data_IF_186272564224
#
_entry.id   IF_186272564224
#
_cell.length_a   1.000
_cell.length_b   1.000
_cell.length_c   1.000
_cell.angle_alpha   90.00
_cell.angle_beta   90.00
_cell.angle_gamma   90.00
#
_symmetry.space_group_name_H-M   'P 1'
#
loop_
_entity.id
_entity.type
_entity.pdbx_description
1 polymer ?
#
# COMPACT_ATOMS: atom_id res chain seq x y z
N UNK A 1 -8.63 -59.72 -6.25
CA UNK A 1 -8.00 -58.99 -7.75
C UNK A 1 -9.54 -58.11 -7.90
N UNK A 2 -9.30 -56.56 -7.22
CA UNK A 2 -10.01 -55.64 -8.07
C UNK A 2 -9.32 -54.77 -8.00
N UNK A 3 -9.51 -54.37 -9.36
CA UNK A 3 -8.83 -53.36 -10.46
C UNK A 3 -9.63 -51.46 -9.68
N UNK A 4 -8.42 -51.10 -9.13
CA UNK A 4 -9.17 -49.12 -9.21
C UNK A 4 -8.91 -49.30 -10.05
N UNK A 5 -9.79 -48.57 -11.29
CA UNK A 5 -9.79 -47.81 -12.73
C UNK A 5 -9.87 -46.48 -12.13
N UNK A 6 -8.55 -45.94 -11.73
CA UNK A 6 -8.56 -44.44 -11.40
C UNK A 6 -8.75 -43.20 -12.64
N UNK A 7 -10.04 -42.92 -13.06
CA UNK A 7 -10.45 -42.28 -13.94
C UNK A 7 -9.66 -40.65 -13.78
N UNK A 8 -8.83 -40.09 -14.08
CA UNK A 8 -8.26 -39.01 -14.27
C UNK A 8 -9.07 -38.11 -14.99
N UNK A 9 -10.19 -37.17 -13.91
CA UNK A 9 -10.78 -36.33 -14.90
C UNK A 9 -9.61 -35.31 -15.21
N UNK A 10 -10.00 -35.18 -16.32
CA UNK A 10 -9.20 -33.85 -16.82
C UNK A 10 -10.21 -32.99 -17.00
N UNK A 11 -10.10 -32.14 -16.24
CA UNK A 11 -11.04 -30.49 -16.39
C UNK A 11 -10.63 -29.55 -17.48
N UNK A 12 -10.83 -29.23 -18.63
CA UNK A 12 -10.75 -28.83 -19.61
C UNK A 12 -10.99 -27.33 -18.56
N UNK A 13 -9.69 -26.99 -18.21
CA UNK A 13 -9.49 -25.41 -17.54
C UNK A 13 -9.66 -24.43 -18.72
N UNK A 14 -11.35 -24.15 -18.91
CA UNK A 14 -11.81 -22.67 -19.76
C UNK A 14 -10.71 -21.69 -19.37
N UNK A 15 -9.62 -21.48 -19.97
CA UNK A 15 -9.14 -19.91 -19.95
C UNK A 15 -9.68 -18.84 -20.29
N UNK A 16 -10.69 -18.41 -19.39
CA UNK A 16 -11.53 -17.43 -19.67
C UNK A 16 -9.90 -16.28 -19.19
N UNK A 17 -10.59 -15.37 -20.29
CA UNK A 17 -9.77 -14.06 -19.93
C UNK A 17 -10.12 -13.30 -18.58
N UNK A 18 -8.80 -13.25 -17.64
CA UNK A 18 -9.46 -12.54 -16.21
C UNK A 18 -9.63 -11.29 -16.61
N UNK A 19 -10.91 -10.72 -16.52
CA UNK A 19 -11.19 -9.20 -16.46
C UNK A 19 -10.54 -9.05 -14.97
N UNK A 20 -10.33 -7.10 -15.63
CA UNK A 20 -9.58 -6.78 -14.58
C UNK A 20 -9.66 -6.66 -12.83
N UNK A 21 -11.43 -7.28 -12.29
CA UNK A 21 -11.44 -7.40 -10.86
C UNK A 21 -10.74 -8.69 -10.76
N UNK A 22 -10.89 -9.82 -11.32
CA UNK A 22 -9.90 -11.19 -10.72
C UNK A 22 -8.81 -10.99 -10.72
N UNK A 23 -8.20 -10.03 -11.44
CA UNK A 23 -6.58 -10.14 -11.89
C UNK A 23 -6.27 -9.16 -10.13
N UNK A 24 -7.32 -7.94 -9.74
CA UNK A 24 -7.18 -7.23 -8.30
C UNK A 24 -7.27 -8.16 -7.53
N UNK A 25 -8.04 -8.83 -7.44
CA UNK A 25 -8.68 -9.92 -6.44
C UNK A 25 -7.74 -11.02 -6.06
N UNK A 26 -6.98 -11.56 -7.17
CA UNK A 26 -5.75 -12.59 -7.28
C UNK A 26 -4.39 -12.30 -6.63
N UNK A 27 -4.03 -10.31 -6.90
CA UNK A 27 -3.17 -9.51 -6.42
C UNK A 27 -3.26 -9.34 -4.72
N UNK A 28 -4.17 -9.35 -4.80
CA UNK A 28 -4.50 -8.87 -3.24
C UNK A 28 -4.54 -10.25 -2.48
N UNK A 29 -4.58 -11.51 -2.88
CA UNK A 29 -4.20 -12.62 -2.06
C UNK A 29 -2.88 -13.06 -2.25
N UNK A 30 -2.19 -12.77 -3.10
CA UNK A 30 -0.78 -13.44 -3.33
C UNK A 30 0.27 -11.91 -3.31
N UNK A 31 -0.46 -11.14 -3.17
CA UNK A 31 0.92 -9.90 -3.09
C UNK A 31 2.15 -9.95 -1.81
N UNK A 32 2.56 -10.01 -1.96
CA UNK A 32 4.19 -10.06 -0.97
C UNK A 32 4.02 -9.37 0.00
N UNK A 33 4.31 -7.62 -0.63
CA UNK A 33 4.30 -6.43 0.18
C UNK A 33 3.04 -6.55 1.12
N UNK A 34 1.81 -6.65 0.41
CA UNK A 34 0.48 -6.62 1.08
C UNK A 34 0.68 -7.63 2.44
N UNK A 35 1.06 -8.44 2.36
CA UNK A 35 1.46 -9.54 3.30
C UNK A 35 2.10 -8.89 4.60
N UNK A 36 3.16 -8.82 3.90
CA UNK A 36 3.95 -7.84 4.92
C UNK A 36 3.41 -6.72 5.65
N UNK A 37 3.15 -6.08 5.02
CA UNK A 37 2.46 -4.78 5.69
C UNK A 37 1.27 -4.88 6.49
N UNK A 38 0.27 -6.41 6.37
CA UNK A 38 -0.87 -6.82 7.65
C UNK A 38 0.50 -7.40 8.68
N UNK A 39 1.55 -8.01 8.35
CA UNK A 39 1.94 -8.65 9.56
C UNK A 39 2.63 -7.73 10.21
N UNK A 40 3.24 -6.34 9.21
CA UNK A 40 3.70 -5.47 10.43
C UNK A 40 3.06 -4.44 10.80
N UNK A 41 1.83 -4.24 10.46
CA UNK A 41 0.24 -3.61 11.53
C UNK A 41 0.05 -4.29 12.34
N UNK A 42 0.28 -4.87 12.43
CA UNK A 42 -0.14 -6.67 13.62
C UNK A 42 1.53 -6.69 14.50
N UNK A 43 2.11 -6.29 14.39
CA UNK A 43 3.09 -6.05 14.90
C UNK A 43 3.25 -4.99 15.68
N UNK A 44 3.18 -3.77 15.21
CA UNK A 44 3.08 -2.20 15.98
C UNK A 44 1.63 -2.01 16.82
N UNK A 45 0.51 -2.62 16.67
CA UNK A 45 -0.70 -2.89 17.04
C UNK A 45 -0.64 -3.69 18.35
N UNK A 46 0.44 -4.59 18.21
CA UNK A 46 1.26 -4.97 19.67
C UNK A 46 2.30 -4.66 20.50
N UNK A 47 3.00 -3.96 20.12
CA UNK A 47 3.86 -2.92 20.66
C UNK A 47 3.50 -1.62 21.03
N UNK A 48 2.32 -1.51 20.53
CA UNK A 48 1.34 -0.02 20.70
C UNK A 48 0.68 -0.14 22.52
N UNK A 49 0.68 -1.32 22.79
CA UNK A 49 -0.26 -1.97 23.66
C UNK A 49 1.15 -2.14 24.57
N UNK A 50 2.22 -2.48 24.62
CA UNK A 50 3.06 -2.76 25.59
C UNK A 50 3.64 -1.95 26.34
N UNK A 51 3.08 -0.71 26.09
CA UNK A 51 3.29 0.37 26.85
C UNK A 51 2.43 0.36 28.31
N UNK A 52 1.45 -0.41 28.54
CA UNK A 52 0.01 -0.59 29.22
C UNK A 52 0.36 -2.42 29.97
N UNK A 53 2.06 -2.77 30.08
CA UNK A 53 2.54 -3.97 30.71
C UNK A 53 2.61 -3.54 32.00
N UNK A 54 2.27 -4.72 32.92
CA UNK A 54 2.66 -4.59 34.09
C UNK A 54 4.53 -4.30 34.45
N UNK A 55 5.11 -3.49 35.04
CA UNK A 55 6.59 -3.87 35.58
C UNK A 55 6.99 -5.27 36.19
N UNK A 56 7.90 -5.56 35.75
CA UNK A 56 8.44 -7.05 36.35
C UNK A 56 8.40 -7.04 37.73
N UNK A 57 8.36 -8.06 38.65
CA UNK A 57 8.35 -8.01 39.67
C UNK A 57 9.85 -8.48 40.26
N UNK A 58 10.09 -7.29 41.43
CA UNK A 58 11.20 -7.49 41.58
C UNK A 58 11.59 -7.93 43.14
N UNK A 59 12.17 -9.26 43.12
CA UNK A 59 12.85 -10.01 43.91
C UNK A 59 14.44 -9.62 44.85
N UNK A 60 14.24 -9.44 46.12
CA UNK A 60 15.97 -9.12 46.75
C UNK A 60 16.20 -9.92 47.90
N UNK A 61 16.76 -10.07 48.20
CA UNK A 61 17.46 -11.28 48.74
C UNK A 61 19.11 -10.20 49.50
N UNK A 62 18.77 -10.11 50.60
CA UNK A 62 19.94 -9.31 51.80
C UNK A 62 19.90 -9.77 52.63
N UNK A 63 22.12 -10.03 52.88
CA UNK A 63 22.15 -10.38 53.86
C UNK A 63 23.20 -9.81 55.03
N UNK A 64 22.90 -9.93 56.33
CA UNK A 64 23.73 -8.20 56.69
C UNK A 64 24.50 -8.93 57.39
N UNK A 65 25.61 -8.57 57.74
CA UNK A 65 26.60 -8.83 58.69
C UNK A 65 26.75 -8.25 60.28
N UNK A 66 26.61 -9.04 61.23
CA UNK A 66 26.52 -7.70 62.88
C UNK A 66 28.15 -7.14 63.05
N UNK A 67 28.74 -6.41 62.80
CA UNK A 67 30.14 -5.63 62.96
C UNK A 67 29.86 -5.84 64.48
N UNK A 68 30.15 -6.65 65.50
CA UNK A 68 30.68 -6.54 66.85
C UNK A 68 30.51 -8.28 67.45
N UNK A 69 30.74 -8.28 69.05
CA UNK A 69 31.34 -9.65 69.69
C UNK A 69 29.43 -10.65 70.00
N UNK A 70 29.75 -11.19 68.76
CA UNK A 70 28.25 -11.93 68.60
C UNK A 70 27.95 -12.72 67.41
N UNK A 71 27.43 -13.65 67.59
CA UNK A 71 27.20 -14.67 65.87
C UNK A 71 25.63 -13.65 65.77
N UNK A 72 25.22 -12.92 64.92
CA UNK A 72 24.51 -12.62 64.08
C UNK A 72 24.33 -12.23 62.42
N UNK A 73 23.49 -13.04 61.90
CA UNK A 73 23.55 -13.04 60.48
C UNK A 73 21.62 -12.30 60.36
N UNK A 74 21.76 -11.53 59.58
CA UNK A 74 20.50 -11.11 59.79
C UNK A 74 20.29 -11.64 57.81
N UNK A 75 18.71 -11.71 57.40
CA UNK A 75 18.22 -11.87 56.11
C UNK A 75 17.35 -11.30 56.02
N UNK A 76 16.87 -10.41 54.65
CA UNK A 76 15.75 -10.01 54.05
C UNK A 76 15.58 -10.54 52.95
N UNK A 77 14.37 -11.09 53.00
CA UNK A 77 13.60 -11.47 51.35
C UNK A 77 12.63 -10.33 51.07
N UNK A 78 12.95 -9.64 50.20
CA UNK A 78 11.54 -8.62 49.86
C UNK A 78 11.01 -9.37 48.16
N UNK A 79 9.91 -9.76 47.70
CA UNK A 79 9.47 -9.81 46.80
C UNK A 79 8.22 -8.49 46.76
N UNK A 80 8.36 -7.80 45.66
CA UNK A 80 7.70 -6.82 45.32
C UNK A 80 6.80 -6.94 43.96
N UNK A 81 5.76 -6.14 43.60
CA UNK A 81 5.20 -5.39 42.42
C UNK A 81 4.65 -3.88 42.56
N UNK A 82 5.43 -3.24 41.25
CA UNK A 82 5.16 -2.05 40.94
C UNK A 82 3.91 -1.86 40.06
N UNK A 83 3.43 -1.02 40.33
CA UNK A 83 2.33 -0.32 39.55
C UNK A 83 2.02 0.73 38.97
N UNK A 84 1.59 1.34 38.02
CA UNK A 84 1.43 2.83 37.62
C UNK A 84 -0.11 3.11 37.76
N UNK A 85 -0.07 4.37 38.88
CA UNK A 85 -1.57 4.86 38.90
C UNK A 85 -2.54 4.42 38.01
N UNK A 86 -3.69 3.70 38.26
CA UNK A 86 -4.24 2.85 37.68
C UNK A 86 -4.84 4.11 36.81
N UNK A 87 -5.24 5.58 36.77
CA UNK A 87 -6.05 6.24 35.32
C UNK A 87 -4.67 6.06 34.52
N UNK A 88 -3.57 5.88 34.45
CA UNK A 88 -2.39 6.09 33.60
C UNK A 88 -2.59 4.92 32.79
N UNK A 89 -3.29 3.45 33.04
CA UNK A 89 -3.50 2.68 32.13
C UNK A 89 -4.72 3.07 31.42
N UNK A 90 -5.76 2.92 31.29
CA UNK A 90 -7.18 3.38 30.90
C UNK A 90 -6.73 4.84 29.78
N UNK A 91 -5.86 5.87 30.26
CA UNK A 91 -5.54 6.32 28.93
C UNK A 91 -4.45 6.15 27.84
N UNK A 92 -3.71 5.52 28.28
CA UNK A 92 -2.84 4.64 27.78
C UNK A 92 -3.32 3.66 26.46
N UNK A 93 -4.08 2.84 27.23
CA UNK A 93 -5.31 2.02 26.27
C UNK A 93 -5.64 3.33 25.55
N UNK A 94 -6.39 4.34 25.04
CA UNK A 94 -7.29 4.92 24.81
C UNK A 94 -6.54 5.70 23.76
N UNK A 95 -4.92 6.21 24.43
CA UNK A 95 -4.02 6.20 23.13
C UNK A 95 -3.71 5.26 22.10
N UNK A 96 -2.80 3.75 22.79
CA UNK A 96 -3.25 2.96 21.91
C UNK A 96 -4.07 2.96 20.74
N UNK A 97 -5.15 2.66 21.58
CA UNK A 97 -6.73 2.30 20.40
C UNK A 97 -6.37 3.21 19.04
N UNK A 98 -6.06 4.77 19.38
CA UNK A 98 -6.47 6.00 18.11
C UNK A 98 -4.93 5.65 17.33
N UNK A 99 -3.73 4.75 18.16
CA UNK A 99 -2.75 4.66 17.10
C UNK A 99 -2.90 3.83 16.35
N UNK A 100 -3.83 2.56 17.03
CA UNK A 100 -4.43 1.53 16.25
C UNK A 100 -4.84 1.94 15.21
N UNK A 101 -5.98 2.43 15.40
CA UNK A 101 -6.57 2.69 14.06
C UNK A 101 -6.11 3.39 12.78
N UNK A 102 -4.99 4.30 13.06
CA UNK A 102 -4.12 5.24 12.32
C UNK A 102 -3.97 4.14 11.55
N UNK A 103 -3.16 2.73 11.79
CA UNK A 103 -2.34 1.90 11.38
C UNK A 103 -3.49 1.17 10.34
N UNK A 104 -4.40 0.82 11.13
CA UNK A 104 -5.16 0.14 10.46
C UNK A 104 -5.84 1.08 9.07
N UNK A 105 -5.59 2.39 8.72
CA UNK A 105 -6.05 3.32 8.01
C UNK A 105 -4.54 3.36 6.68
N UNK A 106 -3.44 3.37 7.57
CA UNK A 106 -2.49 2.98 6.20
C UNK A 106 -2.20 2.16 5.72
N UNK A 107 -2.53 0.59 7.09
CA UNK A 107 -2.63 -0.36 5.85
C UNK A 107 -3.63 -0.34 4.58
N UNK A 108 -4.63 0.17 5.22
CA UNK A 108 -5.72 0.64 4.13
C UNK A 108 -5.69 1.07 2.72
N UNK A 109 -4.81 1.95 3.27
CA UNK A 109 -3.74 3.17 1.70
C UNK A 109 -3.03 2.26 0.81
N UNK A 110 -2.28 1.50 1.64
CA UNK A 110 -0.70 0.34 0.85
C UNK A 110 -1.92 -0.61 0.51
N UNK A 111 -2.93 -0.84 0.96
CA UNK A 111 -3.97 -1.79 0.08
C UNK A 111 -4.80 -1.18 -1.48
N UNK A 112 -5.00 0.17 -1.09
CA UNK A 112 -5.40 1.06 -2.35
C UNK A 112 -4.47 0.84 -3.05
N UNK A 113 -3.01 1.69 -2.89
CA UNK A 113 -2.25 2.02 -3.80
C UNK A 113 -1.77 0.98 -3.94
N UNK A 114 -1.26 -0.34 -4.24
CA UNK A 114 -1.23 -1.22 -4.77
C UNK A 114 -1.87 -2.28 -5.64
N UNK A 115 -3.01 -2.00 -5.76
CA UNK A 115 -4.35 -2.31 -6.58
C UNK A 115 -4.70 -1.34 -7.08
N UNK A 116 -4.34 0.16 -7.00
CA UNK A 116 -4.31 1.41 -8.24
C UNK A 116 -2.95 0.76 -9.39
N UNK A 117 -1.87 0.62 -8.34
CA UNK A 117 -0.50 0.32 -9.52
C UNK A 117 -1.36 -1.11 -10.64
N UNK A 118 -1.90 -2.16 -10.17
CA UNK A 118 -2.25 -3.51 -10.51
C UNK A 118 -3.15 -2.95 -11.54
N UNK A 119 -4.11 -2.23 -11.28
CA UNK A 119 -5.39 -1.37 -12.11
C UNK A 119 -4.47 -1.12 -13.17
N UNK A 120 -4.13 0.42 -13.10
CA UNK A 120 -2.97 1.48 -13.99
C UNK A 120 -2.69 -0.29 -14.99
N UNK A 121 -1.75 -0.75 -14.86
CA UNK A 121 -0.83 -1.80 -15.17
C UNK A 121 -1.94 -2.76 -16.65
N UNK A 122 -3.34 -2.95 -15.79
CA UNK A 122 -4.05 -3.46 -16.84
C UNK A 122 -4.89 -2.99 -17.31
N UNK A 123 -4.73 -1.14 -17.32
CA UNK A 123 -5.66 -0.60 -18.43
C UNK A 123 -4.09 -0.42 -19.62
N UNK A 124 -2.95 -0.51 -19.32
CA UNK A 124 -1.85 -0.56 -19.97
C UNK A 124 -1.69 -1.77 -21.37
N UNK A 125 -2.15 -2.59 -20.26
CA UNK A 125 -1.99 -3.73 -21.06
C UNK A 125 -3.31 -3.73 -22.71
N UNK A 126 -4.78 -3.39 -21.81
CA UNK A 126 -5.73 -3.31 -22.71
C UNK A 126 -5.14 -2.14 -23.66
N UNK A 127 -4.54 -1.04 -23.89
CA UNK A 127 -3.72 -0.16 -24.20
C UNK A 127 -2.99 -1.00 -25.49
N UNK A 128 -1.71 -1.82 -25.13
CA UNK A 128 -1.06 -3.00 -25.61
C UNK A 128 -1.82 -3.73 -26.58
N UNK A 129 -2.75 -4.33 -26.35
CA UNK A 129 -3.48 -5.47 -26.74
C UNK A 129 -4.30 -4.85 -28.06
N UNK A 130 -4.96 -3.39 -27.69
CA UNK A 130 -5.22 -2.61 -29.16
C UNK A 130 -4.46 -2.69 -30.36
N UNK A 131 -3.36 -1.76 -29.43
CA UNK A 131 -2.18 -1.35 -29.98
C UNK A 131 -1.39 -2.58 -31.09
N UNK A 132 -1.53 -3.67 -30.44
CA UNK A 132 -0.85 -4.79 -30.94
C UNK A 132 -1.84 -5.34 -32.22
N UNK A 133 -3.19 -5.27 -32.02
CA UNK A 133 -3.82 -5.55 -33.64
C UNK A 133 -3.87 -4.45 -34.53
N UNK A 134 -3.83 -3.34 -33.67
CA UNK A 134 -3.78 -2.13 -35.48
C UNK A 134 -2.17 -2.64 -36.12
N UNK A 135 -0.81 -2.95 -35.51
CA UNK A 135 0.02 -2.93 -35.65
C UNK A 135 0.48 -4.53 -36.84
N UNK A 136 -0.54 -5.31 -36.28
CA UNK A 136 -0.30 -6.45 -37.13
C UNK A 136 -1.12 -6.44 -38.21
N UNK A 137 -2.08 -5.53 -38.57
CA UNK A 137 -3.00 -4.86 -39.52
C UNK A 137 -1.43 -3.82 -40.51
N UNK A 138 -1.36 -3.06 -39.73
CA UNK A 138 -0.16 -1.89 -40.48
C UNK A 138 0.91 -3.01 -41.08
N UNK A 139 1.76 -3.84 -40.35
CA UNK A 139 2.69 -5.48 -40.90
C UNK A 139 2.46 -6.07 -41.80
N UNK A 140 0.83 -6.31 -41.99
CA UNK A 140 0.58 -7.01 -43.26
C UNK A 140 0.49 -5.61 -44.37
N UNK A 141 0.38 -4.69 -44.30
CA UNK A 141 -0.40 -3.95 -44.96
C UNK A 141 1.61 -3.55 -45.86
N UNK A 142 2.19 -2.99 -45.32
CA UNK A 142 3.66 -2.84 -45.80
C UNK A 142 4.50 -3.78 -46.23
N UNK A 143 4.03 -5.21 -46.05
CA UNK A 143 4.51 -6.38 -46.61
C UNK A 143 3.83 -6.74 -47.71
N UNK A 144 2.62 -6.15 -47.83
CA UNK A 144 1.56 -6.81 -49.25
C UNK A 144 1.97 -5.39 -50.25
N UNK A 145 2.69 -4.06 -49.82
CA UNK A 145 3.57 -3.01 -50.79
C UNK A 145 4.73 -2.96 -50.93
N UNK A 146 5.58 -3.75 -50.08
CA UNK A 146 6.79 -4.35 -50.74
C UNK A 146 6.34 -5.20 -51.55
N UNK A 147 6.11 -6.38 -51.27
CA UNK A 147 5.51 -7.32 -52.34
C UNK A 147 5.08 -6.61 -53.83
N UNK A 148 4.08 -5.47 -53.50
CA UNK A 148 3.63 -5.05 -54.95
C UNK A 148 5.13 -4.77 -55.67
N UNK A 149 5.05 -3.51 -55.14
CA UNK A 149 6.33 -2.30 -55.63
C UNK A 149 7.64 -3.55 -55.96
N UNK A 150 7.73 -4.57 -55.63
CA UNK A 150 8.79 -5.15 -56.12
C UNK A 150 8.84 -6.00 -57.50
N UNK A 151 7.73 -6.18 -57.62
CA UNK A 151 6.85 -6.90 -58.81
C UNK A 151 6.87 -5.72 -60.15
N UNK A 152 6.51 -4.47 -59.91
CA UNK A 152 6.27 -3.01 -60.47
C UNK A 152 7.79 -2.77 -60.85
N UNK A 153 8.66 -2.87 -59.78
CA UNK A 153 9.94 -2.66 -60.21
C UNK A 153 10.50 -3.70 -61.22
N UNK A 154 10.46 -4.87 -61.12
CA UNK A 154 10.45 -5.81 -62.15
C UNK A 154 9.91 -5.80 -63.42
N UNK A 155 8.68 -4.97 -63.22
CA UNK A 155 8.11 -4.79 -64.90
C UNK A 155 8.59 -3.01 -65.26
N UNK A 156 9.68 -2.80 -64.70
CA UNK A 156 10.06 -1.50 -65.12
C UNK A 156 8.59 -0.15 -64.52
N UNK A 157 7.77 -0.65 -63.77
CA UNK A 157 6.31 0.42 -63.81
C UNK A 157 6.37 1.35 -62.44
N UNK A 158 8.13 1.01 -61.53
CA UNK A 158 8.05 1.59 -60.23
C UNK A 158 9.91 1.66 -60.36
N UNK A 159 9.99 3.23 -59.65
CA UNK A 159 11.41 3.58 -59.30
C UNK A 159 11.79 3.16 -58.07
N UNK A 160 13.52 2.63 -58.41
CA UNK A 160 14.17 1.90 -57.81
C UNK A 160 13.95 3.13 -55.94
N UNK A 161 13.77 4.01 -55.69
CA UNK A 161 13.72 4.92 -54.80
C UNK A 161 12.51 5.21 -53.79
N UNK A 162 11.11 4.60 -55.33
CA UNK A 162 9.81 4.24 -54.21
C UNK A 162 9.93 2.89 -53.34
N UNK A 163 10.54 1.99 -53.68
CA UNK A 163 11.01 0.48 -53.46
C UNK A 163 11.25 0.50 -52.26
N UNK A 164 12.31 1.45 -52.36
CA UNK A 164 13.26 1.92 -50.88
C UNK A 164 12.68 2.43 -50.23
N UNK A 165 12.01 3.50 -50.13
CA UNK A 165 10.49 3.80 -49.11
C UNK A 165 9.69 2.98 -48.27
N UNK A 166 9.49 2.35 -49.36
CA UNK A 166 8.55 1.25 -49.10
C UNK A 166 9.37 0.15 -47.86
N UNK A 167 10.16 -0.30 -48.35
CA UNK A 167 11.39 -1.12 -47.69
C UNK A 167 11.21 -0.45 -46.05
N UNK A 168 11.87 1.00 -46.12
CA UNK A 168 12.16 2.17 -44.63
C UNK A 168 10.88 1.58 -43.98
N UNK A 169 9.89 2.13 -44.50
CA UNK A 169 8.47 2.05 -44.24
C UNK A 169 8.00 0.46 -43.23
N UNK A 170 8.23 -0.62 -44.27
CA UNK A 170 7.94 -1.63 -43.69
C UNK A 170 8.94 -2.00 -42.20
N UNK A 171 10.42 -1.52 -42.43
CA UNK A 171 11.71 -1.90 -41.03
C UNK A 171 10.88 -0.41 -40.22
N UNK A 172 10.36 0.88 -40.05
CA UNK A 172 9.73 1.06 -38.94
C UNK A 172 8.48 0.53 -38.47
N UNK A 173 7.89 0.17 -38.67
CA UNK A 173 6.40 -0.73 -38.53
C UNK A 173 6.72 -1.87 -37.94
N UNK A 174 7.95 -2.68 -38.20
CA UNK A 174 9.03 -3.69 -37.67
C UNK A 174 9.46 -3.36 -35.99
N UNK A 175 9.84 -2.72 -36.21
CA UNK A 175 10.56 -1.46 -34.79
C UNK A 175 9.57 -1.33 -34.35
N UNK A 176 8.16 -1.04 -34.56
CA UNK A 176 6.76 -0.57 -33.49
C UNK A 176 6.72 -1.78 -33.16
N UNK A 177 6.38 -2.92 -33.87
CA UNK A 177 5.77 -3.99 -33.04
C UNK A 177 6.84 -4.92 -32.04
N UNK A 178 8.28 -4.46 -32.31
CA UNK A 178 9.15 -5.28 -31.85
C UNK A 178 8.85 -4.20 -30.19
N UNK A 179 8.47 -3.07 -30.00
CA UNK A 179 8.43 -2.74 -29.15
C UNK A 179 7.49 -2.60 -28.37
N UNK A 180 6.16 -2.53 -29.35
CA UNK A 180 4.71 -2.81 -28.49
C UNK A 180 4.73 -4.54 -27.37
N UNK A 181 5.45 -5.35 -28.20
CA UNK A 181 5.87 -6.76 -27.59
C UNK A 181 6.85 -6.56 -26.61
N UNK A 182 7.74 -5.94 -26.76
CA UNK A 182 8.71 -5.72 -25.38
C UNK A 182 7.99 -4.89 -24.14
N UNK A 183 7.35 -3.76 -24.37
CA UNK A 183 6.07 -3.26 -23.40
C UNK A 183 5.58 -3.87 -22.61
N UNK A 184 4.54 -4.91 -23.64
CA UNK A 184 3.34 -6.00 -23.24
C UNK A 184 4.08 -6.76 -22.56
N UNK A 185 5.79 -7.09 -22.81
CA UNK A 185 6.05 -8.28 -21.81
C UNK A 185 6.47 -7.85 -20.59
N UNK A 186 6.41 -6.59 -20.92
CA UNK A 186 7.48 -5.92 -19.39
C UNK A 186 6.29 -5.47 -18.51
N UNK A 187 5.11 -5.08 -18.51
CA UNK A 187 3.66 -4.76 -18.32
C UNK A 187 3.12 -6.29 -17.77
N UNK A 188 2.99 -7.16 -18.41
CA UNK A 188 2.44 -8.42 -17.87
C UNK A 188 3.48 -9.11 -16.63
N UNK A 189 5.09 -9.17 -17.04
CA UNK A 189 5.99 -9.26 -15.97
C UNK A 189 5.70 -8.69 -14.41
N UNK A 190 5.18 -7.21 -14.62
CA UNK A 190 5.21 -6.72 -13.52
C UNK A 190 4.15 -7.07 -12.80
N UNK A 191 2.80 -6.86 -13.48
CA UNK A 191 1.72 -7.45 -13.07
C UNK A 191 1.92 -8.84 -12.38
N UNK A 192 2.71 -9.92 -13.02
CA UNK A 192 3.02 -11.36 -12.52
C UNK A 192 3.64 -11.23 -10.92
N UNK A 193 4.97 -10.39 -11.43
CA UNK A 193 5.56 -10.07 -9.73
C UNK A 193 4.68 -9.55 -8.70
N UNK A 194 3.51 -8.68 -9.03
CA UNK A 194 2.95 -8.25 -8.07
C UNK A 194 2.10 -9.17 -7.63
N UNK A 195 1.33 -10.36 -8.66
CA UNK A 195 0.53 -11.47 -8.22
C UNK A 195 1.46 -12.66 -7.45
N UNK A 196 2.79 -12.53 -6.57
CA UNK A 196 3.78 -12.99 -6.30
C UNK A 196 4.27 -14.26 -6.91
N UNK A 197 4.41 -13.55 -8.68
CA UNK A 197 4.97 -14.84 -9.63
C UNK A 197 4.23 -15.47 -9.90
N UNK A 198 2.80 -15.98 -9.76
CA UNK A 198 1.93 -17.16 -9.82
C UNK A 198 1.20 -17.08 -11.04
N UNK A 199 1.10 -17.88 -11.92
CA UNK A 199 0.48 -17.74 -13.62
C UNK A 199 -0.63 -16.39 -13.63
N UNK A 200 -0.99 -15.84 -14.32
CA UNK A 200 -1.81 -14.82 -14.84
C UNK A 200 -1.93 -14.20 -16.11
N UNK A 201 -3.18 -14.94 -16.61
CA UNK A 201 -3.32 -14.21 -17.89
C UNK A 201 -4.21 -13.12 -18.11
N UNK A 202 -3.92 -12.51 -19.36
CA UNK A 202 -4.71 -11.08 -19.26
C UNK A 202 -4.61 -10.66 -20.83
N UNK A 203 -6.25 -10.81 -21.15
CA UNK A 203 -6.18 -10.27 -22.91
C UNK A 203 -7.76 -9.45 -23.16
N UNK A 204 -8.11 -9.12 -22.12
CA UNK A 204 -8.64 -7.51 -22.49
C UNK A 204 -8.19 -6.57 -23.67
N UNK A 205 -9.16 -6.40 -24.24
CA UNK A 205 -9.14 -5.34 -25.30
C UNK A 205 -10.05 -4.49 -24.91
N UNK A 206 -11.02 -4.39 -24.11
CA UNK A 206 -12.03 -3.63 -24.01
C UNK A 206 -11.83 -2.38 -22.30
N UNK A 207 -11.99 -1.16 -22.78
CA UNK A 207 -11.67 -0.94 -21.53
C UNK A 207 -13.12 -0.46 -20.52
N UNK A 208 -12.89 -0.60 -19.10
CA UNK A 208 -14.22 -0.56 -18.33
C UNK A 208 -14.84 0.88 -18.55
N UNK A 209 -16.13 0.72 -19.00
CA UNK A 209 -17.01 2.03 -18.57
C UNK A 209 -16.89 2.94 -17.48
N UNK A 210 -16.35 4.08 -17.70
CA UNK A 210 -16.06 4.83 -16.88
C UNK A 210 -17.31 6.03 -16.33
N UNK A 211 -17.43 6.09 -15.28
CA UNK A 211 -18.43 6.67 -14.68
C UNK A 211 -18.72 8.04 -14.76
N UNK A 212 -19.74 9.06 -14.95
CA UNK A 212 -20.00 9.86 -15.42
C UNK A 212 -19.37 11.06 -14.20
N UNK A 213 -18.48 11.74 -15.14
CA UNK A 213 -17.37 12.98 -13.89
C UNK A 213 -18.36 13.84 -13.07
N UNK A 214 -18.65 13.90 -12.28
CA UNK A 214 -19.39 15.05 -10.74
C UNK A 214 -18.73 16.31 -11.19
N UNK A 215 -19.09 17.52 -10.66
CA UNK A 215 -19.08 18.60 -10.49
C UNK A 215 -17.60 18.41 -9.48
N UNK A 216 -16.49 19.30 -9.51
CA UNK A 216 -15.31 19.34 -9.05
C UNK A 216 -15.36 19.53 -7.48
N UNK A 217 -16.44 19.86 -6.90
CA UNK A 217 -16.91 20.76 -5.53
C UNK A 217 -17.41 19.38 -5.06
N UNK A 218 -18.43 18.59 -5.55
CA UNK A 218 -18.75 17.51 -4.93
C UNK A 218 -17.95 16.37 -4.81
N UNK A 219 -16.76 15.94 -5.89
CA UNK A 219 -15.90 15.33 -5.84
C UNK A 219 -14.92 15.19 -5.13
N UNK A 220 -14.28 16.37 -4.96
CA UNK A 220 -13.35 17.02 -3.88
C UNK A 220 -13.72 16.72 -2.36
N UNK A 221 -15.03 16.72 -2.06
CA UNK A 221 -15.61 17.04 -0.70
C UNK A 221 -15.62 15.00 -0.39
N UNK A 222 -16.19 14.21 -1.32
CA UNK A 222 -16.25 12.87 -1.50
C UNK A 222 -14.35 12.16 -1.56
N UNK A 223 -13.81 13.17 -2.00
CA UNK A 223 -12.29 12.44 -2.19
C UNK A 223 -11.56 13.09 -0.79
N UNK A 224 -11.70 14.11 -0.29
CA UNK A 224 -11.22 14.41 1.08
C UNK A 224 -11.75 13.64 2.34
N UNK A 225 -13.23 13.23 2.62
CA UNK A 225 -14.07 12.43 3.24
C UNK A 225 -13.66 11.22 3.17
N UNK A 226 -13.53 10.51 1.91
CA UNK A 226 -12.86 9.31 1.94
C UNK A 226 -11.59 8.88 1.74
N UNK A 227 -10.24 9.95 1.88
CA UNK A 227 -8.88 9.64 1.59
C UNK A 227 -8.74 8.74 2.88
N UNK A 228 -7.66 7.57 2.85
CA UNK A 228 -7.34 6.92 3.75
C UNK A 228 -6.14 7.55 4.35
N UNK A 229 -5.27 8.28 3.76
CA UNK A 229 -4.10 8.85 4.26
C UNK A 229 -4.48 10.14 5.39
N UNK A 230 -5.87 11.31 4.94
CA UNK A 230 -6.10 12.06 5.38
C UNK A 230 -6.80 11.45 6.94
N UNK A 231 -7.59 10.37 6.92
CA UNK A 231 -8.07 9.29 7.86
C UNK A 231 -6.98 8.84 8.59
N UNK A 232 -5.70 8.48 8.35
CA UNK A 232 -4.68 7.78 9.17
C UNK A 232 -4.05 9.19 9.74
N UNK A 233 -4.07 10.05 8.98
CA UNK A 233 -3.03 11.31 9.79
C UNK A 233 -3.96 11.94 11.10
N UNK A 234 -5.64 12.17 10.61
CA UNK A 234 -6.64 12.56 11.50
C UNK A 234 -6.43 11.95 12.85
N UNK A 235 -6.21 10.29 12.62
CA UNK A 235 -5.78 9.62 14.15
C UNK A 235 -4.67 9.42 14.87
N UNK A 236 -3.95 9.78 14.07
CA UNK A 236 -2.11 10.34 14.37
C UNK A 236 -2.30 11.36 15.03
N UNK A 237 -2.98 12.98 14.58
CA UNK A 237 -2.83 13.81 15.18
C UNK A 237 -3.63 13.40 16.65
N UNK A 238 -5.08 12.87 16.94
CA UNK A 238 -5.50 12.52 17.96
C UNK A 238 -4.86 11.33 19.06
N UNK A 239 -4.25 10.89 18.42
CA UNK A 239 -3.34 9.67 18.95
C UNK A 239 -2.46 10.76 19.80
N UNK A 240 -1.93 11.86 19.22
CA UNK A 240 -0.41 12.52 19.80
C UNK A 240 -0.95 14.01 20.40
N UNK A 241 -2.45 14.24 20.46
CA UNK A 241 -2.94 14.99 21.66
C UNK A 241 -3.58 14.14 22.82
N UNK A 242 -3.67 12.86 22.60
CA UNK A 242 -3.97 12.00 23.78
C UNK A 242 -2.54 11.93 24.36
N UNK A 243 -1.95 11.48 23.64
CA UNK A 243 -0.20 11.48 24.32
C UNK A 243 0.31 12.35 25.14
N UNK A 244 -0.40 13.83 25.00
CA UNK A 244 -0.08 14.79 25.87
C UNK A 244 -1.15 14.74 27.18
N UNK A 245 -2.17 14.20 27.14
CA UNK A 245 -2.68 13.40 28.54
C UNK A 245 -2.08 12.34 29.42
N UNK A 246 -1.57 11.68 28.48
CA UNK A 246 -0.68 10.29 28.89
C UNK A 246 0.66 11.00 29.94
N UNK A 247 1.27 11.90 29.68
CA UNK A 247 2.59 12.46 29.85
C UNK A 247 1.95 13.73 31.01
N UNK A 248 1.22 14.09 30.78
CA UNK A 248 0.23 14.79 32.10
C UNK A 248 0.11 13.61 33.26
N UNK A 249 0.01 12.73 33.51
CA UNK A 249 -0.34 11.99 34.00
C UNK A 249 0.68 10.84 34.51
N UNK A 250 1.90 11.43 33.77
CA UNK A 250 3.25 10.71 34.34
C UNK A 250 3.49 11.49 35.67
N UNK A 251 2.86 12.48 36.22
CA UNK A 251 3.35 12.98 37.05
C UNK A 251 2.62 12.20 38.44
N UNK A 252 2.33 11.44 38.17
CA UNK A 252 1.11 10.56 39.35
C UNK A 252 2.31 9.42 39.83
N UNK A 253 1.88 9.32 41.44
CA UNK A 253 3.29 8.73 42.11
C UNK A 253 2.70 6.71 41.37
N UNK A 254 4.25 6.80 41.60
CA UNK A 254 3.93 4.83 40.84
C UNK A 254 3.83 4.09 42.47
N UNK A 255 3.17 3.36 42.51
CA UNK A 255 3.12 2.47 43.53
C UNK A 255 3.43 1.07 43.83
N UNK A 256 3.93 0.64 44.63
CA UNK A 256 4.76 -0.87 45.03
C UNK A 256 3.84 -1.26 46.03
N UNK A 257 3.75 -2.92 45.97
CA UNK A 257 2.84 -3.51 46.98
C UNK A 257 3.91 -4.75 47.01
N UNK A 258 3.95 -5.52 47.75
CA UNK A 258 4.89 -6.37 47.92
C UNK A 258 4.74 -7.38 49.79
N UNK A 259 5.66 -8.31 49.75
CA UNK A 259 5.50 -9.09 50.62
C UNK A 259 7.08 -9.11 51.23
N UNK A 260 7.85 -8.78 52.48
CA UNK A 260 9.06 -8.79 53.32
C UNK A 260 9.30 -10.03 54.32
N UNK A 261 10.15 -10.68 54.20
CA UNK A 261 10.64 -11.67 55.50
C UNK A 261 11.95 -11.13 55.81
N UNK A 262 11.97 -11.14 57.47
CA UNK A 262 13.33 -10.68 58.04
C UNK A 262 13.67 -11.75 58.44
N UNK A 263 14.76 -12.43 58.62
CA UNK A 263 15.17 -13.15 59.46
C UNK A 263 16.57 -12.69 60.57
N UNK A 264 16.25 -13.10 61.35
CA UNK A 264 17.56 -12.67 62.27
C UNK A 264 17.86 -14.01 63.28
N UNK A 265 18.82 -14.44 64.02
CA UNK A 265 19.43 -15.70 64.92
C UNK A 265 18.00 -15.95 65.25
N UNK A 266 17.94 -14.83 65.93
CA UNK A 266 16.30 -15.15 67.34
C UNK A 266 15.08 -15.17 66.92
N UNK A 267 14.75 -14.36 65.57
CA UNK A 267 13.20 -14.32 65.36
C UNK A 267 13.36 -14.24 63.91
N UNK A 268 12.02 -14.68 62.96
CA UNK A 268 11.75 -14.62 61.96
C UNK A 268 10.16 -13.76 61.72
N UNK A 269 10.42 -12.29 61.26
CA UNK A 269 9.21 -11.74 60.93
C UNK A 269 8.76 -11.68 59.41
N UNK A 270 7.24 -11.45 59.33
CA UNK A 270 6.41 -11.37 57.95
C UNK A 270 5.97 -10.32 58.21
N UNK A 271 5.97 -9.35 56.91
CA UNK A 271 5.44 -8.30 56.42
C UNK A 271 4.51 -8.02 55.09
N UNK A 272 4.22 -6.78 54.75
CA UNK A 272 3.55 -6.41 53.86
C UNK A 272 4.52 -5.45 53.56
N UNK A 273 4.81 -4.81 51.98
CA UNK A 273 5.54 -3.72 51.93
C UNK A 273 4.66 -3.30 50.81
N UNK A 274 4.31 -1.53 51.45
CA UNK A 274 3.75 -0.37 50.81
C UNK A 274 4.53 0.58 50.50
N UNK A 275 4.63 0.89 49.13
CA UNK A 275 5.48 1.81 49.00
C UNK A 275 5.12 2.77 47.66
N UNK A 276 6.20 3.92 46.93
CA UNK A 276 5.86 4.40 45.92
C UNK A 276 6.56 5.04 45.75
N UNK A 277 6.81 5.64 44.34
CA UNK A 277 8.29 6.35 44.26
C UNK A 277 7.08 7.85 43.26
N UNK A 278 7.54 9.39 43.70
CA UNK A 278 6.94 10.39 43.05
C UNK A 278 8.19 11.42 42.66
N UNK A 279 7.73 10.84 41.01
CA UNK A 279 8.38 11.51 40.24
C UNK A 279 8.98 13.01 39.73
N UNK A 280 9.61 13.42 40.74
CA UNK A 280 9.83 14.87 40.61
C UNK A 280 10.79 15.29 39.96
N UNK A 281 11.57 14.58 38.47
CA UNK A 281 12.81 15.47 37.94
C UNK A 281 12.61 14.62 36.55
N UNK A 282 12.23 13.08 36.23
CA UNK A 282 11.65 12.31 34.85
C UNK A 282 11.13 12.66 34.42
N UNK A 283 9.89 13.87 34.56
CA UNK A 283 8.79 13.84 33.62
C UNK A 283 9.03 15.36 33.06
N UNK A 284 9.83 15.96 33.55
CA UNK A 284 10.17 17.83 33.32
C UNK A 284 10.43 17.76 32.04
N UNK A 285 9.67 18.63 31.03
CA UNK A 285 9.24 19.05 30.23
C UNK A 285 8.24 17.90 29.22
N UNK A 286 7.88 16.86 29.49
CA UNK A 286 7.43 15.82 28.58
C UNK A 286 5.91 16.47 28.08
N UNK A 287 5.50 17.04 29.02
CA UNK A 287 4.26 17.57 28.31
C UNK A 287 4.35 18.34 27.61
N UNK A 288 5.80 19.34 27.68
CA UNK A 288 5.77 20.64 26.48
C UNK A 288 5.98 19.95 25.10
N UNK A 289 7.21 18.69 25.02
CA UNK A 289 7.42 17.61 23.75
C UNK A 289 6.02 17.06 23.30
N UNK A 290 5.34 16.75 24.15
CA UNK A 290 4.07 16.16 23.33
C UNK A 290 3.29 17.38 23.15
N UNK A 291 3.41 18.45 23.31
CA UNK A 291 2.42 19.44 22.71
C UNK A 291 3.32 19.91 21.46
N UNK A 292 4.31 20.00 21.70
CA UNK A 292 4.90 20.42 19.95
C UNK A 292 4.69 19.30 19.44
N UNK A 293 4.81 17.47 19.56
CA UNK A 293 4.06 16.95 18.62
C UNK A 293 2.96 16.76 18.17
N UNK A 294 2.06 17.42 19.65
CA UNK A 294 0.86 17.20 18.69
C UNK A 294 0.27 18.69 17.71
N UNK A 295 1.16 19.38 18.10
CA UNK A 295 0.57 20.93 17.22
C UNK A 295 1.63 20.37 15.26
N UNK A 296 2.70 19.65 15.61
CA UNK A 296 3.45 19.69 14.49
C UNK A 296 2.71 17.86 13.12
N UNK A 297 1.82 17.32 14.40
CA UNK A 297 1.29 16.40 13.83
C UNK A 297 -0.49 17.21 13.18
N UNK A 298 -0.67 18.07 13.66
CA UNK A 298 -2.12 18.67 13.40
C UNK A 298 -1.22 19.50 11.89
N UNK A 299 -0.68 20.08 11.99
CA UNK A 299 0.36 20.74 11.04
C UNK A 299 0.41 19.85 9.51
N UNK A 300 0.90 18.78 9.63
CA UNK A 300 1.16 17.67 8.74
C UNK A 300 -0.29 17.06 8.34
N UNK A 301 -1.30 17.47 9.24
CA UNK A 301 -2.39 17.45 8.30
C UNK A 301 -2.85 18.00 8.12
N UNK A 302 -3.23 18.89 8.49
CA UNK A 302 -3.60 20.27 7.22
C UNK A 302 -2.60 20.69 6.03
N UNK A 303 -1.35 20.42 5.93
CA UNK A 303 -0.62 20.39 4.68
C UNK A 303 -0.65 18.96 3.90
N UNK A 304 -1.08 18.22 4.72
CA UNK A 304 -1.51 16.72 3.66
C UNK A 304 -2.74 17.26 2.75
N UNK A 305 -3.70 17.47 3.46
CA UNK A 305 -5.22 18.61 2.99
C UNK A 305 -5.17 19.06 1.52
N UNK A 306 -4.11 20.13 2.05
CA UNK A 306 -3.91 21.20 0.63
C UNK A 306 -3.50 20.43 -0.20
N UNK A 307 -2.31 19.09 0.50
CA UNK A 307 -1.89 18.93 -1.42
C UNK A 307 -2.73 17.77 -2.15
N UNK A 308 -3.89 17.29 -1.18
CA UNK A 308 -4.96 16.48 -1.70
C UNK A 308 -5.55 17.43 -2.81
N UNK A 309 -6.02 18.29 -2.44
CA UNK A 309 -7.13 18.77 -3.00
C UNK A 309 -6.24 20.10 -4.02
N UNK A 310 -4.99 20.27 -4.09
CA UNK A 310 -4.01 20.66 -5.20
C UNK A 310 -3.81 19.81 -6.58
N UNK A 311 -3.96 17.89 -5.99
CA UNK A 311 -3.56 17.00 -6.89
C UNK A 311 -4.54 16.81 -7.31
N UNK A 312 -5.88 16.80 -6.88
CA UNK A 312 -6.88 17.34 -7.36
C UNK A 312 -7.67 17.73 -8.90
N UNK A 313 -7.28 18.52 -8.21
CA UNK A 313 -7.35 19.95 -9.02
C UNK A 313 -6.56 19.43 -10.02
N UNK A 314 -5.34 19.35 -10.21
CA UNK A 314 -4.44 19.02 -11.09
C UNK A 314 -4.93 17.94 -12.27
N UNK A 315 -5.41 16.55 -11.70
CA UNK A 315 -6.10 15.81 -12.14
C UNK A 315 -7.25 16.12 -12.62
N UNK A 316 -8.04 16.75 -12.06
CA UNK A 316 -9.24 17.37 -12.93
C UNK A 316 -9.28 18.15 -14.12
N UNK A 317 -8.07 18.55 -14.23
CA UNK A 317 -7.58 19.74 -15.39
C UNK A 317 -7.11 19.52 -16.12
N UNK A 318 -6.43 18.28 -16.09
CA UNK A 318 -6.14 17.04 -17.07
C UNK A 318 -6.93 16.20 -17.46
N UNK A 319 -7.72 16.09 -16.71
CA UNK A 319 -8.66 15.33 -16.95
C UNK A 319 -9.72 15.95 -18.64
N UNK A 320 -9.87 17.41 -18.36
CA UNK A 320 -10.76 18.02 -18.93
C UNK A 320 -9.79 18.84 -20.21
N UNK A 321 -8.71 18.62 -20.16
CA UNK A 321 -7.61 19.01 -21.39
C UNK A 321 -7.93 17.66 -22.48
N UNK A 322 -7.78 16.53 -21.58
CA UNK A 322 -8.09 15.04 -22.56
C UNK A 322 -9.40 14.98 -23.21
N UNK A 323 -10.41 15.33 -22.24
CA UNK A 323 -11.39 15.40 -23.11
C UNK A 323 -11.92 16.61 -24.14
N UNK A 324 -11.94 17.67 -24.41
CA UNK A 324 -11.59 18.25 -24.75
C UNK A 324 -10.45 18.13 -26.25
N UNK A 325 -9.59 17.36 -26.05
CA UNK A 325 -9.05 16.80 -26.90
C UNK A 325 -9.09 16.09 -27.97
N UNK A 326 -10.31 14.64 -27.03
CA UNK A 326 -10.90 13.97 -28.08
C UNK A 326 -12.03 14.47 -28.47
N UNK A 327 -12.58 15.76 -28.43
CA UNK A 327 -13.63 16.27 -28.66
C UNK A 327 -13.22 16.42 -30.07
N UNK A 328 -12.11 17.45 -30.24
CA UNK A 328 -11.52 17.78 -31.80
C UNK A 328 -11.23 16.87 -32.92
N UNK A 329 -11.63 15.54 -32.21
CA UNK A 329 -11.50 14.85 -33.36
C UNK A 329 -12.76 14.35 -34.04
N UNK A 330 -13.11 14.68 -35.41
CA UNK A 330 -13.98 14.22 -35.95
C UNK A 330 -13.90 12.95 -36.70
N UNK A 331 -14.32 11.63 -35.96
CA UNK A 331 -13.96 10.24 -36.00
C UNK A 331 -15.09 9.72 -37.31
N UNK A 332 -16.42 11.08 -37.50
CA UNK A 332 -17.05 10.46 -38.97
C UNK A 332 -16.19 10.92 -40.18
N UNK A 333 -15.13 11.98 -40.36
CA UNK A 333 -14.25 12.95 -41.40
C UNK A 333 -13.26 11.60 -41.21
N UNK A 334 -12.77 11.41 -40.30
CA UNK A 334 -11.72 10.45 -40.25
C UNK A 334 -12.17 8.95 -41.05
N UNK A 335 -13.14 8.65 -40.49
CA UNK A 335 -13.56 7.01 -41.03
C UNK A 335 -14.01 7.42 -42.96
N UNK A 336 -14.46 8.87 -43.21
CA UNK A 336 -14.96 8.97 -44.65
C UNK A 336 -13.40 9.29 -45.03
N UNK A 337 -12.52 9.57 -44.71
CA UNK A 337 -10.98 9.55 -45.82
C UNK A 337 -10.50 8.56 -45.42
N UNK A 338 -10.49 7.37 -44.85
CA UNK A 338 -9.53 6.31 -44.97
C UNK A 338 -11.13 5.86 -45.82
N UNK A 339 -12.19 5.46 -45.97
CA UNK A 339 -12.70 4.89 -46.79
C UNK A 339 -12.28 5.44 -48.51
N UNK A 340 -12.33 6.54 -48.56
CA UNK A 340 -11.74 7.14 -50.08
C UNK A 340 -10.32 7.10 -50.14
N UNK A 341 -9.15 6.32 -49.22
CA UNK A 341 -8.13 6.22 -49.83
C UNK A 341 -7.84 4.78 -49.83
N UNK A 342 -9.24 4.10 -49.58
CA UNK A 342 -9.07 2.63 -49.55
C UNK A 342 -9.54 2.32 -51.01
N UNK A 343 -10.33 3.10 -51.41
CA UNK A 343 -10.87 3.07 -52.92
C UNK A 343 -9.73 3.65 -53.57
N UNK A 344 -9.19 4.71 -53.89
CA UNK A 344 -8.07 5.01 -54.56
C UNK A 344 -7.12 4.36 -54.45
N UNK A 345 -6.75 3.63 -53.65
CA UNK A 345 -5.54 2.47 -53.87
C UNK A 345 -6.07 1.17 -54.38
N UNK A 346 -7.15 1.28 -54.57
CA UNK A 346 -7.85 -0.07 -55.58
C UNK A 346 -7.85 0.18 -56.85
N UNK A 347 -7.97 1.72 -57.28
CA UNK A 347 -8.36 2.14 -58.62
C UNK A 347 -7.19 2.49 -58.98
N UNK A 348 -6.11 2.96 -58.46
CA UNK A 348 -5.07 3.19 -59.12
C UNK A 348 -3.47 2.30 -59.17
#
# INVERSE_FOLDING_TARGET
KKQIITIALCIPMWMQAQNIDHVLQSIEQNNKELQSAMQLTKAQKMENRTANNLSDPTVSYSSFYKNGAGPGHGTEFVASQGFDFPTQYITRNRQADLANEALDKQQQAVRRDILLKAKILCLDLILLNQEKALMNIRKQNADELEALYGKRLEAGDANILEVNKIKMERMNVQTEVAQNHASHRNALQSLLAMNGNLPLEFAETNYPQVKEIMDFNTMRDEVIASDLDLQALSFTTKAAEKQVSVNKQDWLPKLQAGFRRNTDSEMSMNGFVVGGSIPLFSNRKKVQIAKAQALSAQLMQDDARLQVENNLMALFNEMQQLKEAMNAYDMPLLYKSLDLLKQALKEG
#
